data_IF_562564474959
#
_entry.id   IF_562564474959
#
_cell.length_a   1.000
_cell.length_b   1.000
_cell.length_c   1.000
_cell.angle_alpha   90.00
_cell.angle_beta   90.00
_cell.angle_gamma   90.00
#
_symmetry.space_group_name_H-M   'P 1'
#
loop_
_entity.id
_entity.type
_entity.pdbx_description
1 polymer ?
#
# COMPACT_ATOMS: atom_id res chain seq x y z
N UNK A 1 -3.10 -30.47 -27.72
CA UNK A 1 -4.88 -30.63 -27.05
C UNK A 1 -5.75 -29.68 -27.76
N UNK A 2 -6.61 -30.72 -28.16
CA UNK A 2 -7.78 -29.20 -28.81
C UNK A 2 -8.63 -28.59 -27.60
N UNK A 3 -8.14 -27.35 -27.75
CA UNK A 3 -9.37 -26.14 -27.17
C UNK A 3 -10.64 -26.44 -27.29
N UNK A 4 -11.55 -26.64 -26.17
CA UNK A 4 -12.49 -26.73 -26.36
C UNK A 4 -13.17 -25.68 -26.50
N UNK A 5 -14.16 -24.79 -27.56
CA UNK A 5 -14.23 -23.96 -27.55
C UNK A 5 -15.21 -22.96 -26.58
N UNK A 6 -14.63 -22.65 -25.14
CA UNK A 6 -15.43 -22.39 -24.84
C UNK A 6 -16.96 -20.85 -25.02
N UNK A 7 -18.00 -21.94 -24.63
CA UNK A 7 -18.98 -20.72 -24.39
C UNK A 7 -19.06 -19.29 -24.34
N UNK A 8 -18.96 -18.76 -25.28
CA UNK A 8 -18.85 -17.21 -24.75
C UNK A 8 -19.67 -16.62 -24.07
N UNK A 9 -20.91 -17.37 -23.52
CA UNK A 9 -22.11 -16.60 -23.13
C UNK A 9 -22.23 -17.87 -21.61
N UNK A 10 -21.18 -18.50 -21.61
CA UNK A 10 -20.89 -19.41 -20.73
C UNK A 10 -20.46 -18.99 -19.62
N UNK A 11 -20.49 -18.06 -18.38
CA UNK A 11 -19.31 -17.84 -17.03
C UNK A 11 -18.25 -18.95 -16.59
N UNK A 12 -16.88 -18.83 -16.85
CA UNK A 12 -16.48 -19.73 -16.34
C UNK A 12 -16.50 -19.89 -14.62
N UNK A 13 -16.64 -20.95 -14.25
CA UNK A 13 -16.35 -21.17 -12.90
C UNK A 13 -15.46 -22.23 -12.59
N UNK A 14 -14.17 -22.06 -11.49
CA UNK A 14 -13.30 -22.45 -11.69
C UNK A 14 -13.26 -24.10 -10.90
N UNK A 15 -12.17 -24.89 -11.16
CA UNK A 15 -12.57 -26.05 -10.24
C UNK A 15 -11.88 -26.16 -8.99
N UNK A 16 -12.30 -27.09 -7.98
CA UNK A 16 -12.33 -26.97 -6.61
C UNK A 16 -10.99 -26.24 -6.16
N UNK A 17 -10.79 -25.23 -5.57
CA UNK A 17 -9.55 -24.78 -5.26
C UNK A 17 -8.77 -25.52 -3.63
N UNK A 18 -7.58 -25.61 -3.51
CA UNK A 18 -7.36 -25.60 -1.87
C UNK A 18 -6.74 -24.40 -1.17
N UNK A 19 -6.43 -23.45 -2.36
CA UNK A 19 -5.96 -22.08 -1.87
C UNK A 19 -6.82 -21.33 -0.92
N UNK A 20 -8.12 -21.48 -0.90
CA UNK A 20 -8.88 -20.74 0.67
C UNK A 20 -8.53 -21.15 2.06
N UNK A 21 -8.68 -22.43 1.81
CA UNK A 21 -7.98 -23.20 3.00
C UNK A 21 -6.33 -22.91 3.61
N UNK A 22 -5.84 -22.86 2.48
CA UNK A 22 -4.50 -22.62 3.05
C UNK A 22 -4.20 -21.19 3.28
N UNK A 23 -5.06 -19.95 2.89
CA UNK A 23 -5.27 -18.80 3.13
C UNK A 23 -5.50 -18.24 4.51
N UNK A 24 -6.67 -19.22 4.87
CA UNK A 24 -7.77 -19.29 6.25
C UNK A 24 -6.35 -19.86 6.99
N UNK A 25 -5.69 -20.76 7.37
CA UNK A 25 -4.62 -20.91 8.44
C UNK A 25 -3.46 -20.57 8.04
N UNK A 26 -3.16 -19.47 7.03
CA UNK A 26 -1.48 -19.53 7.14
C UNK A 26 -2.19 -17.97 7.73
N UNK A 27 -3.56 -17.17 7.54
CA UNK A 27 -4.06 -16.40 8.62
C UNK A 27 -4.04 -16.11 9.73
N UNK A 28 -4.34 -17.32 10.37
CA UNK A 28 -4.73 -17.87 11.47
C UNK A 28 -3.38 -17.98 12.40
N UNK A 29 -2.64 -18.68 11.82
CA UNK A 29 -1.28 -19.10 12.48
C UNK A 29 -0.32 -17.38 11.96
N UNK A 30 -0.56 -16.83 11.48
CA UNK A 30 0.27 -15.33 11.26
C UNK A 30 -0.11 -14.78 12.46
N UNK A 31 -1.97 -14.72 12.06
CA UNK A 31 -2.59 -13.44 13.78
C UNK A 31 -1.87 -14.19 15.42
N UNK A 32 -2.13 -15.43 15.01
CA UNK A 32 -1.76 -16.32 16.53
C UNK A 32 -0.39 -15.94 16.72
N UNK A 33 0.60 -16.38 15.81
CA UNK A 33 2.12 -15.53 16.21
C UNK A 33 1.80 -14.31 16.39
N UNK A 34 1.46 -13.49 16.05
CA UNK A 34 1.42 -11.93 15.83
C UNK A 34 1.16 -12.06 17.48
N UNK A 35 0.12 -11.85 17.71
CA UNK A 35 -0.70 -11.87 18.79
C UNK A 35 0.01 -12.56 20.09
N UNK A 36 0.33 -13.63 20.18
CA UNK A 36 1.66 -14.23 21.10
C UNK A 36 2.60 -13.38 21.10
N UNK A 37 3.51 -13.11 20.43
CA UNK A 37 4.49 -12.45 20.13
C UNK A 37 4.64 -11.41 20.92
N UNK A 38 3.41 -10.28 20.99
CA UNK A 38 3.12 -9.28 21.25
C UNK A 38 2.82 -9.00 22.85
N UNK A 39 2.55 -10.47 23.28
CA UNK A 39 2.64 -10.58 24.91
C UNK A 39 3.98 -11.49 25.57
N UNK A 40 4.90 -11.02 25.24
CA UNK A 40 6.20 -11.41 25.39
C UNK A 40 6.30 -13.33 25.41
N UNK A 41 5.46 -13.47 24.44
CA UNK A 41 6.03 -15.33 24.72
C UNK A 41 7.04 -15.89 23.54
N UNK A 42 8.04 -16.19 23.67
CA UNK A 42 9.46 -16.43 22.69
C UNK A 42 8.86 -17.01 21.33
N UNK A 43 7.83 -18.05 21.79
CA UNK A 43 7.26 -19.09 20.43
C UNK A 43 6.72 -18.19 19.72
N UNK A 44 5.87 -17.02 19.67
CA UNK A 44 4.80 -16.55 18.98
C UNK A 44 6.23 -15.49 17.89
N UNK A 45 7.38 -15.06 18.02
CA UNK A 45 8.24 -14.97 16.68
C UNK A 45 8.06 -15.76 15.59
N UNK A 46 8.25 -17.22 16.10
CA UNK A 46 8.30 -18.23 15.01
C UNK A 46 7.26 -18.81 14.29
N UNK A 47 6.19 -18.88 15.10
CA UNK A 47 5.17 -19.20 14.52
C UNK A 47 4.77 -17.74 13.78
N UNK A 48 4.99 -16.40 13.99
CA UNK A 48 4.57 -15.30 12.91
C UNK A 48 5.52 -15.46 12.11
N UNK A 49 6.76 -15.39 11.68
CA UNK A 49 7.34 -16.47 11.11
C UNK A 49 7.16 -17.17 10.15
N UNK A 50 6.57 -18.53 10.31
CA UNK A 50 5.78 -19.99 9.89
C UNK A 50 4.64 -18.88 9.13
N UNK A 51 3.80 -18.66 9.54
CA UNK A 51 2.44 -17.55 9.30
C UNK A 51 3.01 -16.60 7.98
N UNK A 52 3.77 -16.10 8.35
CA UNK A 52 4.04 -15.45 6.81
C UNK A 52 4.73 -16.26 5.88
N UNK A 53 5.48 -17.34 6.18
CA UNK A 53 6.01 -18.10 4.78
C UNK A 53 4.99 -18.93 4.42
N UNK A 54 4.03 -19.25 5.13
CA UNK A 54 2.66 -19.93 4.44
C UNK A 54 1.74 -19.17 3.58
N UNK A 55 2.02 -17.71 4.01
CA UNK A 55 1.49 -16.88 3.46
C UNK A 55 1.83 -16.65 2.33
N UNK A 56 3.28 -16.51 1.84
CA UNK A 56 3.86 -16.17 0.74
C UNK A 56 3.81 -17.59 -0.56
N UNK A 57 3.67 -18.88 0.33
CA UNK A 57 3.55 -19.88 -0.80
C UNK A 57 2.61 -19.78 -1.10
N UNK A 58 1.13 -19.76 0.10
CA UNK A 58 -0.33 -19.79 -0.38
C UNK A 58 -0.53 -18.79 -1.54
N UNK A 59 -0.05 -17.55 -1.09
CA UNK A 59 0.19 -16.34 -2.63
C UNK A 59 0.35 -17.13 -3.80
N UNK A 60 1.63 -17.16 -3.90
CA UNK A 60 2.22 -17.81 -4.94
C UNK A 60 1.48 -19.37 -5.75
N UNK A 61 0.93 -20.17 -4.86
CA UNK A 61 0.66 -21.07 -5.41
C UNK A 61 -0.94 -20.67 -5.98
N UNK A 62 -1.52 -20.05 -5.42
CA UNK A 62 -2.80 -19.45 -5.71
C UNK A 62 -2.89 -18.50 -7.90
N UNK A 63 -1.71 -17.52 -7.09
CA UNK A 63 -1.65 -16.52 -8.54
C UNK A 63 -0.93 -17.62 -9.28
N UNK A 64 -0.02 -18.46 -9.06
CA UNK A 64 0.15 -19.23 -10.08
C UNK A 64 -0.93 -20.03 -11.04
N UNK A 65 -2.03 -20.80 -10.20
CA UNK A 65 -3.43 -21.46 -10.45
C UNK A 65 -3.87 -20.02 -11.78
N UNK A 66 -3.98 -18.68 -11.18
CA UNK A 66 -4.94 -17.83 -11.65
C UNK A 66 -4.40 -17.70 -13.34
N UNK A 67 -2.96 -17.38 -13.19
CA UNK A 67 -2.19 -17.35 -14.58
C UNK A 67 -2.53 -18.47 -15.59
N UNK A 68 -2.22 -20.08 -14.35
CA UNK A 68 -2.34 -21.19 -15.48
C UNK A 68 -4.08 -20.93 -16.47
N UNK A 69 -5.06 -20.78 -15.69
CA UNK A 69 -6.14 -20.61 -16.10
C UNK A 69 -6.70 -19.38 -17.41
N UNK A 70 -5.72 -18.27 -16.88
CA UNK A 70 -5.68 -17.11 -17.70
C UNK A 70 -5.21 -17.61 -19.21
N UNK A 71 -4.11 -18.59 -18.98
CA UNK A 71 -3.57 -18.71 -20.43
C UNK A 71 -4.08 -19.72 -20.84
N UNK A 72 -4.89 -20.84 -20.04
CA UNK A 72 -5.55 -21.64 -21.55
C UNK A 72 -6.93 -20.99 -21.84
N UNK A 73 -7.27 -19.81 -21.99
CA UNK A 73 -7.87 -19.17 -22.64
C UNK A 73 -9.47 -19.28 -22.47
N UNK A 74 -10.01 -20.03 -20.92
CA UNK A 74 -11.16 -20.11 -20.11
C UNK A 74 -11.57 -18.77 -20.20
N UNK A 75 -10.93 -17.69 -19.96
CA UNK A 75 -11.48 -16.52 -19.49
C UNK A 75 -12.48 -15.13 -20.45
N UNK A 76 -13.38 -15.45 -20.52
CA UNK A 76 -14.36 -14.94 -21.48
C UNK A 76 -14.45 -13.17 -20.90
N UNK A 77 -15.54 -12.39 -21.76
CA UNK A 77 -15.75 -10.89 -21.41
C UNK A 77 -16.60 -10.99 -20.20
N UNK A 78 -17.28 -11.89 -19.63
CA UNK A 78 -18.39 -11.72 -18.61
C UNK A 78 -17.32 -12.03 -17.40
N UNK A 79 -16.06 -12.65 -17.88
CA UNK A 79 -15.07 -13.24 -16.39
C UNK A 79 -14.00 -11.95 -16.08
N UNK A 80 -13.98 -11.31 -17.38
CA UNK A 80 -12.97 -10.04 -17.33
C UNK A 80 -13.67 -8.78 -16.89
N UNK A 81 -15.21 -8.49 -17.06
CA UNK A 81 -15.74 -7.36 -16.42
C UNK A 81 -16.09 -7.49 -14.55
N UNK A 82 -15.36 -9.00 -14.40
CA UNK A 82 -16.24 -9.64 -13.13
C UNK A 82 -14.99 -9.01 -12.19
N UNK A 83 -13.61 -9.58 -12.95
CA UNK A 83 -12.37 -9.02 -12.27
C UNK A 83 -11.88 -7.79 -12.20
N UNK A 84 -12.41 -7.18 -13.08
CA UNK A 84 -12.09 -5.45 -13.70
C UNK A 84 -13.10 -4.62 -12.44
N UNK A 85 -14.28 -5.34 -12.26
CA UNK A 85 -15.22 -4.51 -10.85
C UNK A 85 -14.59 -5.06 -9.56
N UNK A 86 -13.93 -6.26 -9.68
CA UNK A 86 -13.25 -7.11 -8.43
C UNK A 86 -12.22 -5.91 -8.09
N UNK A 87 -11.45 -5.84 -8.99
CA UNK A 87 -10.12 -4.55 -9.15
C UNK A 87 -10.88 -3.39 -8.52
N UNK A 88 -11.82 -2.71 -9.19
CA UNK A 88 -12.24 -1.47 -8.50
C UNK A 88 -13.01 -1.49 -6.91
N UNK A 89 -13.42 -2.31 -7.11
CA UNK A 89 -13.93 -2.46 -5.26
C UNK A 89 -12.77 -2.63 -4.32
N UNK A 90 -11.72 -3.74 -4.74
CA UNK A 90 -10.55 -3.52 -3.85
C UNK A 90 -10.29 -2.25 -3.55
N UNK A 91 -9.48 -1.58 -5.20
CA UNK A 91 -8.98 0.29 -4.73
C UNK A 91 -9.83 0.93 -3.82
N UNK A 92 -11.59 1.09 -4.01
CA UNK A 92 -12.43 1.69 -3.45
C UNK A 92 -12.21 1.37 -1.83
N UNK A 93 -11.88 0.20 -1.60
CA UNK A 93 -11.61 -0.16 -0.21
C UNK A 93 -10.89 0.15 0.62
N UNK A 94 -9.19 0.41 0.27
CA UNK A 94 -7.95 1.02 0.26
C UNK A 94 -8.39 2.44 0.06
N UNK A 95 -9.18 2.91 -0.48
CA UNK A 95 -9.58 4.35 -0.12
C UNK A 95 -10.08 4.93 0.83
N UNK A 96 -11.03 3.98 1.60
CA UNK A 96 -11.46 4.16 2.52
C UNK A 96 -10.79 3.95 3.81
N UNK A 97 -9.90 2.80 3.22
CA UNK A 97 -8.93 2.53 4.59
C UNK A 97 -7.85 3.54 5.00
N UNK A 98 -7.36 4.37 4.08
CA UNK A 98 -6.75 6.03 4.26
C UNK A 98 -7.22 7.01 4.52
N UNK A 99 -8.72 6.84 3.70
CA UNK A 99 -9.87 8.24 4.44
C UNK A 99 -9.96 7.77 5.65
N UNK A 100 -9.35 6.55 6.36
CA UNK A 100 -9.99 6.78 8.05
C UNK A 100 -8.64 7.04 8.49
N UNK A 101 -7.91 7.03 8.12
CA UNK A 101 -6.53 7.43 8.93
C UNK A 101 -6.19 9.30 8.63
N UNK A 102 -6.89 9.54 7.26
CA UNK A 102 -7.10 11.33 7.00
C UNK A 102 -8.04 11.93 7.63
N UNK A 103 -8.90 11.08 8.05
CA UNK A 103 -9.90 11.50 9.32
C UNK A 103 -9.21 11.35 10.10
N UNK A 104 -8.87 10.50 10.41
CA UNK A 104 -8.01 10.59 11.82
C UNK A 104 -7.24 11.87 12.66
N UNK A 105 -5.86 12.10 11.01
CA UNK A 105 -5.59 13.50 11.17
C UNK A 105 -5.93 14.77 11.60
N UNK A 106 -7.15 14.75 10.06
CA UNK A 106 -8.17 16.05 10.44
C UNK A 106 -9.13 16.22 11.84
N UNK A 107 -9.58 15.09 11.90
CA UNK A 107 -10.32 15.43 14.03
C UNK A 107 -9.41 15.06 14.73
N UNK A 108 -8.11 15.05 14.82
CA UNK A 108 -7.29 15.38 16.04
C UNK A 108 -6.95 17.24 15.59
N UNK A 109 -6.79 17.54 14.12
CA UNK A 109 -6.07 18.98 13.57
C UNK A 109 -7.16 20.21 14.08
N UNK A 110 -8.25 19.26 13.89
CA UNK A 110 -9.29 20.24 14.00
C UNK A 110 -10.40 20.66 14.73
N UNK A 111 -10.55 19.01 15.79
CA UNK A 111 -11.15 19.03 17.02
C UNK A 111 -10.57 18.81 18.15
N UNK A 112 -9.91 17.72 18.17
CA UNK A 112 -9.09 17.31 19.29
C UNK A 112 -8.24 18.00 19.91
N UNK A 113 -7.67 18.85 19.42
CA UNK A 113 -5.89 19.61 19.87
C UNK A 113 -6.90 21.13 20.01
N UNK A 114 -8.16 21.63 18.89
CA UNK A 114 -8.36 23.09 19.88
C UNK A 114 -9.20 22.91 21.21
N UNK A 115 -10.13 21.80 21.23
CA UNK A 115 -10.76 21.48 22.87
C UNK A 115 -9.52 20.89 23.69
N UNK A 116 -8.03 20.59 23.66
CA UNK A 116 -7.38 20.27 24.95
C UNK A 116 -6.55 21.43 24.83
N UNK A 117 -6.45 22.37 24.11
CA UNK A 117 -6.40 24.02 23.78
C UNK A 117 -7.20 24.83 24.50
N UNK A 118 -8.61 24.41 25.33
CA UNK A 118 -9.31 25.24 25.93
C UNK A 118 -10.30 25.50 24.80
N UNK A 119 -10.45 25.36 23.78
CA UNK A 119 -11.81 25.87 22.84
C UNK A 119 -13.21 25.19 23.43
N UNK A 120 -14.07 26.16 23.59
CA UNK A 120 -15.75 25.35 23.78
C UNK A 120 -15.70 24.62 24.96
N UNK A 121 -16.34 23.58 25.35
CA UNK A 121 -16.23 23.28 26.58
C UNK A 121 -15.32 22.78 27.19
N UNK A 122 -13.57 22.44 26.12
CA UNK A 122 -12.46 22.37 26.70
C UNK A 122 -11.68 23.04 27.84
N UNK A 123 -12.02 24.27 28.07
CA UNK A 123 -11.68 25.57 29.32
C UNK A 123 -11.36 25.01 29.96
N UNK A 124 -12.22 24.04 30.96
CA UNK A 124 -11.94 23.39 32.35
C UNK A 124 -10.90 22.44 32.29
N UNK A 125 -11.00 21.67 30.77
CA UNK A 125 -9.85 20.67 30.89
C UNK A 125 -8.65 21.30 30.86
N UNK A 126 -8.34 22.18 29.66
CA UNK A 126 -7.10 22.90 29.79
C UNK A 126 -6.69 23.45 31.41
N UNK A 127 -7.78 24.43 31.80
CA UNK A 127 -6.87 24.92 32.86
C UNK A 127 -7.06 23.71 34.40
N UNK A 128 -7.55 22.85 34.33
CA UNK A 128 -7.65 21.93 35.73
C UNK A 128 -6.77 20.45 35.32
N UNK A 129 -6.23 19.90 34.05
CA UNK A 129 -5.54 19.11 33.74
C UNK A 129 -4.10 19.47 32.70
N UNK A 130 -4.45 20.59 31.79
CA UNK A 130 -3.15 20.73 30.78
C UNK A 130 -2.90 21.72 31.03
N UNK A 131 -3.23 22.57 32.18
CA UNK A 131 -2.87 23.88 32.17
C UNK A 131 -1.11 24.86 32.06
N UNK A 132 -1.70 25.58 30.71
CA UNK A 132 -0.44 25.98 29.42
C UNK A 132 -0.33 25.09 28.39
N UNK A 133 -0.95 24.35 28.63
CA UNK A 133 -1.05 23.71 26.70
C UNK A 133 -2.00 24.49 26.08
N UNK A 134 -0.91 24.92 24.75
CA UNK A 134 -2.08 25.59 23.63
C UNK A 134 -1.78 24.72 22.29
N UNK A 135 -2.72 24.55 21.85
CA UNK A 135 -3.05 23.87 20.25
C UNK A 135 -2.18 24.68 18.99
N UNK A 136 -1.20 23.83 19.13
CA UNK A 136 -0.44 23.62 17.68
C UNK A 136 -0.17 22.30 17.04
N UNK A 137 0.30 22.39 16.12
CA UNK A 137 0.76 21.21 15.02
C UNK A 137 1.76 21.70 15.10
N UNK A 138 2.89 21.09 14.76
CA UNK A 138 2.88 19.43 14.90
C UNK A 138 3.08 19.95 16.15
N UNK A 139 2.66 18.53 17.41
CA UNK A 139 2.70 18.68 18.62
C UNK A 139 2.59 16.79 19.35
N UNK A 140 3.62 16.58 20.22
CA UNK A 140 3.21 15.72 20.73
C UNK A 140 2.17 15.16 21.69
N UNK A 141 1.55 16.19 21.79
CA UNK A 141 -0.20 16.57 23.06
C UNK A 141 0.18 16.88 24.10
N UNK A 142 -0.33 17.16 24.82
CA UNK A 142 -0.07 18.19 26.46
C UNK A 142 1.04 17.32 27.59
N UNK A 143 0.62 15.81 27.31
CA UNK A 143 1.74 14.84 28.05
C UNK A 143 3.35 14.72 27.79
N UNK A 144 3.59 15.79 26.44
CA UNK A 144 5.10 15.61 25.60
C UNK A 144 5.32 13.95 25.39
N UNK A 145 4.43 13.63 24.71
CA UNK A 145 4.76 11.74 25.32
C UNK A 145 5.82 12.23 24.10
N UNK A 146 6.88 11.05 24.12
CA UNK A 146 8.28 10.75 23.35
C UNK A 146 8.68 11.60 23.09
N UNK A 147 8.99 12.79 24.31
CA UNK A 147 10.09 14.28 24.01
C UNK A 147 9.55 15.03 23.36
N UNK A 148 10.65 15.95 22.83
CA UNK A 148 10.63 17.10 21.60
C UNK A 148 11.25 15.83 20.62
N UNK A 149 10.65 16.74 19.31
CA UNK A 149 11.32 15.97 18.32
C UNK A 149 11.23 17.34 17.02
N UNK A 150 11.69 17.09 16.06
CA UNK A 150 12.21 17.64 14.70
C UNK A 150 11.05 17.12 13.80
N UNK A 151 10.49 17.94 12.46
CA UNK A 151 9.76 17.28 11.75
C UNK A 151 10.66 17.16 10.39
N UNK A 152 10.43 16.60 9.42
CA UNK A 152 10.74 16.42 8.00
C UNK A 152 10.19 17.24 7.41
N UNK A 153 11.40 18.40 6.61
CA UNK A 153 11.39 19.49 5.62
C UNK A 153 10.56 18.57 4.58
N UNK A 154 9.63 19.28 4.01
CA UNK A 154 8.83 18.78 2.76
C UNK A 154 9.62 18.46 1.62
N UNK A 155 10.28 20.29 1.31
CA UNK A 155 11.11 20.75 0.14
C UNK A 155 12.69 19.32 -0.16
N UNK A 156 13.07 18.58 1.03
CA UNK A 156 13.75 18.09 0.64
C UNK A 156 13.43 16.89 -0.19
N UNK A 157 14.46 15.47 0.44
CA UNK A 157 13.58 13.92 0.47
C UNK A 157 11.98 13.70 -0.30
N UNK A 158 11.28 14.34 0.50
CA UNK A 158 9.39 13.69 0.33
C UNK A 158 9.06 14.73 -1.01
N UNK A 159 9.56 15.69 -1.51
CA UNK A 159 9.71 16.22 -2.89
C UNK A 159 10.16 15.69 -3.53
N UNK A 160 11.67 14.71 -3.57
CA UNK A 160 12.66 14.03 -4.28
C UNK A 160 11.86 12.58 -4.88
N UNK A 161 11.20 12.51 -3.69
CA UNK A 161 10.22 11.18 -3.72
C UNK A 161 8.72 11.47 -4.46
N UNK A 162 8.09 12.45 -4.25
CA UNK A 162 6.99 13.16 -5.06
C UNK A 162 7.43 13.06 -6.83
N UNK A 163 8.38 13.30 -7.28
CA UNK A 163 8.53 13.49 -8.25
C UNK A 163 9.12 11.53 -8.63
N UNK A 164 9.80 11.33 -7.91
CA UNK A 164 10.55 9.70 -8.28
C UNK A 164 9.08 9.17 -8.52
N UNK A 165 7.82 8.72 -7.76
CA UNK A 165 6.39 8.32 -8.19
C UNK A 165 5.60 8.94 -9.06
N UNK A 166 5.68 9.86 -9.14
CA UNK A 166 5.02 10.96 -10.60
C UNK A 166 5.41 10.66 -11.85
N UNK A 167 6.83 10.53 -11.74
CA UNK A 167 7.94 10.05 -12.88
C UNK A 167 7.50 8.62 -13.33
N UNK A 168 7.58 7.76 -12.11
CA UNK A 168 6.77 6.56 -12.32
C UNK A 168 5.65 6.13 -12.73
N UNK A 169 4.62 6.99 -12.71
CA UNK A 169 3.35 6.91 -13.67
C UNK A 169 3.45 7.38 -14.15
N UNK A 170 4.12 8.35 -15.25
CA UNK A 170 4.34 8.50 -17.02
C UNK A 170 5.25 7.14 -17.61
N UNK A 171 6.59 6.25 -17.19
CA UNK A 171 7.19 5.26 -17.54
C UNK A 171 6.05 4.54 -17.87
N UNK A 172 4.99 3.65 -16.39
CA UNK A 172 4.17 2.87 -16.45
C UNK A 172 3.18 3.26 -17.42
N UNK A 173 2.85 4.75 -18.12
CA UNK A 173 1.89 4.55 -18.54
C UNK A 173 2.42 4.61 -20.41
N UNK A 174 3.54 5.01 -20.43
CA UNK A 174 4.78 4.53 -21.54
C UNK A 174 4.67 3.25 -21.85
N UNK A 175 4.84 2.39 -21.17
CA UNK A 175 4.77 0.44 -20.97
C UNK A 175 3.36 0.28 -21.31
N UNK A 176 1.95 0.95 -20.96
CA UNK A 176 0.87 0.32 -21.34
C UNK A 176 0.71 0.36 -22.78
N UNK A 177 1.43 2.14 -23.48
CA UNK A 177 0.84 2.54 -24.87
C UNK A 177 1.98 0.88 -25.10
N UNK A 178 2.99 0.99 -24.92
CA UNK A 178 3.63 0.22 -25.77
C UNK A 178 3.62 -1.58 -26.04
N UNK A 179 2.80 -1.94 -25.09
CA UNK A 179 2.00 -2.98 -24.68
C UNK A 179 0.69 -3.21 -25.81
N UNK A 180 0.29 -1.96 -25.76
CA UNK A 180 -1.06 -2.12 -27.05
C UNK A 180 -0.19 -1.83 -28.11
N UNK A 181 0.60 -1.56 -28.26
CA UNK A 181 1.49 -1.17 -29.81
C UNK A 181 2.32 -2.15 -30.40
N UNK A 182 1.81 -3.77 -29.26
CA UNK A 182 2.80 -4.45 -29.50
C UNK A 182 4.35 -4.70 -29.37
N UNK A 183 4.98 -3.46 -29.58
CA UNK A 183 6.39 -3.11 -28.97
C UNK A 183 6.75 -3.87 -27.71
N UNK A 184 7.72 -4.73 -27.43
CA UNK A 184 7.60 -5.62 -26.85
C UNK A 184 8.72 -5.13 -25.99
N UNK A 185 10.49 -5.03 -26.76
CA UNK A 185 11.23 -4.42 -26.27
C UNK A 185 10.57 -2.81 -25.14
N UNK A 186 10.33 -2.23 -26.02
CA UNK A 186 9.98 -1.20 -25.19
C UNK A 186 8.93 -1.14 -24.04
N UNK A 187 8.01 -1.89 -23.80
CA UNK A 187 6.97 -2.69 -22.79
C UNK A 187 8.33 -2.81 -21.73
N UNK A 188 9.15 -4.04 -22.20
CA UNK A 188 10.10 -4.53 -21.12
C UNK A 188 10.87 -3.18 -20.52
N UNK A 189 11.67 -2.68 -21.33
CA UNK A 189 12.28 -1.48 -20.67
C UNK A 189 11.94 -0.27 -19.83
N UNK A 190 10.34 0.19 -20.21
CA UNK A 190 9.74 0.99 -19.11
C UNK A 190 8.74 0.80 -18.03
N UNK A 191 8.67 -0.54 -18.34
CA UNK A 191 7.76 -1.27 -17.30
C UNK A 191 9.19 -1.71 -16.14
N UNK A 192 10.13 -2.36 -16.49
CA UNK A 192 11.56 -1.91 -15.51
C UNK A 192 12.15 -0.74 -14.98
N UNK A 193 12.23 0.60 -15.33
CA UNK A 193 12.19 1.15 -15.18
C UNK A 193 11.18 2.10 -13.66
N UNK A 194 9.91 1.70 -14.43
CA UNK A 194 8.78 2.17 -13.24
C UNK A 194 9.28 1.41 -11.98
N UNK A 195 9.51 -0.10 -12.24
CA UNK A 195 9.86 -1.12 -11.04
C UNK A 195 11.37 -0.38 -9.67
N UNK A 196 12.56 0.17 -11.47
CA UNK A 196 13.41 0.46 -10.28
C UNK A 196 13.00 1.82 -9.48
N UNK A 197 12.03 2.27 -10.24
CA UNK A 197 11.96 4.35 -9.64
C UNK A 197 10.88 3.16 -8.24
N UNK A 198 9.99 2.67 -7.92
CA UNK A 198 9.75 2.08 -7.35
C UNK A 198 10.30 1.53 -6.20
N UNK A 199 11.27 0.72 -6.11
CA UNK A 199 12.49 -0.06 -5.45
C UNK A 199 13.14 1.32 -4.70
N UNK A 200 13.13 2.35 -5.40
CA UNK A 200 14.35 3.53 -5.13
C UNK A 200 13.63 4.88 -4.04
N UNK A 201 12.29 4.56 -4.35
CA UNK A 201 11.30 5.71 -3.45
C UNK A 201 11.34 4.62 -2.40
N UNK A 202 11.48 3.46 -2.35
CA UNK A 202 11.21 2.50 -0.65
C UNK A 202 12.20 3.10 -0.28
N UNK A 203 13.77 2.66 -0.97
CA UNK A 203 15.08 2.92 -0.21
C UNK A 203 15.10 4.34 0.35
N UNK A 204 14.63 4.84 -0.73
CA UNK A 204 14.40 6.66 0.14
C UNK A 204 13.68 6.97 1.22
N UNK A 205 12.43 6.33 1.33
CA UNK A 205 11.75 6.12 2.25
C UNK A 205 11.84 5.48 3.56
N UNK A 206 12.85 4.20 3.83
CA UNK A 206 13.55 3.90 4.64
C UNK A 206 15.10 4.61 5.41
N UNK A 207 15.45 5.14 3.88
CA UNK A 207 16.48 6.09 4.82
C UNK A 207 15.87 7.33 5.68
N UNK A 208 14.74 7.98 5.12
CA UNK A 208 14.27 9.14 5.71
C UNK A 208 13.67 8.33 7.14
N UNK A 209 13.10 6.99 6.99
CA UNK A 209 12.47 6.68 8.72
C UNK A 209 13.70 6.71 9.55
N UNK A 210 15.11 5.98 8.85
CA UNK A 210 16.18 6.16 9.64
C UNK A 210 16.30 7.35 10.48
N UNK A 211 16.55 8.58 9.16
CA UNK A 211 16.93 9.93 10.00
C UNK A 211 15.83 10.17 10.59
N UNK A 212 14.84 9.96 10.47
CA UNK A 212 13.26 10.77 11.92
C UNK A 212 13.65 9.97 13.20
N UNK A 213 14.49 8.33 13.36
CA UNK A 213 14.50 8.19 14.68
C UNK A 213 15.61 8.68 14.83
N UNK A 214 16.43 8.41 14.53
CA UNK A 214 18.32 8.61 14.84
C UNK A 214 18.53 9.86 15.11
N UNK A 215 17.69 11.05 14.32
CA UNK A 215 18.63 12.35 14.58
C UNK A 215 17.73 13.65 14.97
N UNK A 216 15.86 13.32 14.44
CA UNK A 216 14.78 14.07 14.74
C UNK A 216 13.98 13.75 15.84
N UNK A 217 14.71 12.54 16.77
CA UNK A 217 13.63 11.94 17.74
C UNK A 217 11.97 11.98 17.50
N UNK A 218 11.60 11.97 15.91
CA UNK A 218 10.83 11.43 15.15
C UNK A 218 10.35 9.99 15.34
N UNK A 219 9.47 9.34 16.32
CA UNK A 219 9.08 7.96 16.17
C UNK A 219 8.06 7.51 16.64
N UNK A 220 7.21 6.46 16.18
CA UNK A 220 5.92 5.64 16.31
C UNK A 220 5.19 6.24 17.87
N UNK A 221 6.54 6.50 18.89
CA UNK A 221 5.96 7.21 20.57
C UNK A 221 6.29 8.46 20.36
N UNK A 222 6.18 9.34 19.57
CA UNK A 222 6.28 10.52 19.46
C UNK A 222 4.85 11.33 19.54
N UNK A 223 4.06 10.81 20.72
CA UNK A 223 2.96 11.07 20.28
C UNK A 223 1.93 11.16 19.28
N UNK A 224 0.81 12.02 18.93
CA UNK A 224 -0.17 12.16 18.14
C UNK A 224 0.63 12.40 16.46
N UNK A 225 1.39 13.52 16.87
CA UNK A 225 2.28 13.60 15.44
C UNK A 225 3.03 12.45 14.69
N UNK A 226 4.05 11.68 15.90
CA UNK A 226 4.41 10.86 15.08
C UNK A 226 3.73 9.16 14.94
N UNK A 227 2.74 8.90 15.80
CA UNK A 227 1.34 7.71 15.46
C UNK A 227 0.89 8.06 14.23
N UNK A 228 0.38 9.12 13.74
CA UNK A 228 -0.07 9.76 12.48
C UNK A 228 0.87 9.87 11.31
N UNK A 229 1.53 10.33 11.40
CA UNK A 229 3.09 10.77 10.61
C UNK A 229 3.00 8.84 9.93
N UNK A 230 3.60 8.12 11.24
CA UNK A 230 4.30 6.85 10.68
C UNK A 230 3.33 6.08 9.92
N UNK A 231 1.94 5.92 10.88
CA UNK A 231 0.94 5.06 10.08
C UNK A 231 0.54 5.49 8.66
N UNK A 232 0.16 6.69 8.43
CA UNK A 232 0.36 6.95 7.15
C UNK A 232 0.96 6.61 5.94
N UNK A 233 2.24 7.41 6.45
CA UNK A 233 3.43 6.79 5.30
C UNK A 233 3.40 5.15 5.24
N UNK A 234 3.91 4.89 6.61
CA UNK A 234 4.09 3.49 6.42
C UNK A 234 2.83 2.32 6.11
N UNK A 235 1.42 2.88 5.88
CA UNK A 235 1.00 2.10 5.16
C UNK A 235 0.78 2.20 3.57
N UNK A 236 1.33 3.49 3.52
CA UNK A 236 1.56 3.88 2.42
C UNK A 236 2.59 3.32 1.43
N UNK A 237 3.78 3.41 2.00
CA UNK A 237 5.31 2.79 2.23
C UNK A 237 4.82 0.94 1.58
N UNK A 238 4.30 0.04 2.47
CA UNK A 238 4.05 -1.06 2.33
C UNK A 238 2.71 -0.76 1.20
N UNK A 239 2.16 -0.68 0.66
CA UNK A 239 0.95 -0.14 -0.54
C UNK A 239 1.76 0.23 -1.99
N UNK A 240 3.23 0.75 -1.69
CA UNK A 240 4.17 1.33 -2.39
C UNK A 240 5.15 -0.37 -3.01
N UNK A 241 5.46 -1.32 -2.00
CA UNK A 241 5.76 -2.63 -2.08
C UNK A 241 5.38 -3.47 -2.78
N UNK A 242 4.35 -3.85 -2.38
CA UNK A 242 3.26 -4.31 -2.27
C UNK A 242 3.10 -4.23 -4.30
N UNK A 243 2.78 -2.93 -4.68
CA UNK A 243 2.96 -2.42 -5.90
C UNK A 243 3.70 -2.86 -6.73
N UNK A 244 5.04 -2.64 -6.01
CA UNK A 244 6.08 -2.48 -7.23
C UNK A 244 6.74 -4.34 -7.20
N UNK A 245 6.30 -5.17 -6.30
CA UNK A 245 6.23 -6.47 -6.46
C UNK A 245 5.22 -6.61 -7.40
N UNK A 246 3.91 -6.46 -8.30
CA UNK A 246 3.21 -6.83 -8.86
C UNK A 246 3.56 -6.57 -10.09
N UNK A 247 4.23 -5.02 -9.71
CA UNK A 247 4.55 -4.42 -11.27
C UNK A 247 5.83 -5.23 -12.11
N UNK A 248 6.70 -5.63 -10.65
CA UNK A 248 7.68 -6.77 -11.27
C UNK A 248 7.22 -7.87 -11.58
N UNK A 249 6.01 -8.87 -11.12
CA UNK A 249 5.89 -10.14 -11.94
C UNK A 249 4.85 -9.38 -12.96
N UNK A 250 4.10 -8.46 -13.64
CA UNK A 250 3.73 -8.23 -14.67
C UNK A 250 5.14 -7.87 -15.88
N UNK A 251 5.67 -7.76 -15.30
CA UNK A 251 7.22 -7.65 -15.96
C UNK A 251 7.77 -8.72 -16.38
N UNK A 252 7.77 -9.87 -15.34
CA UNK A 252 8.18 -11.27 -16.08
C UNK A 252 7.19 -11.89 -16.68
N UNK A 253 6.05 -11.48 -16.62
CA UNK A 253 5.01 -11.71 -17.33
C UNK A 253 5.00 -11.88 -18.75
N UNK A 254 5.29 -10.26 -19.26
CA UNK A 254 5.47 -9.66 -20.29
C UNK A 254 7.16 -10.18 -20.97
N UNK A 255 7.81 -10.39 -20.16
CA UNK A 255 8.60 -10.87 -20.59
C UNK A 255 8.88 -12.47 -21.31
N UNK A 256 7.50 -13.23 -20.24
CA UNK A 256 7.45 -14.72 -21.10
C UNK A 256 5.90 -14.29 -22.00
N UNK A 257 5.53 -13.29 -22.51
CA UNK A 257 4.45 -13.13 -23.84
C UNK A 257 3.34 -13.86 -23.40
N UNK A 258 2.97 -13.38 -21.79
CA UNK A 258 2.03 -13.65 -21.28
C UNK A 258 0.54 -13.22 -21.60
N UNK A 259 0.76 -11.75 -22.13
CA UNK A 259 -0.29 -10.62 -22.79
C UNK A 259 0.06 -10.23 -24.05
N UNK A 260 -1.16 -10.22 -24.42
CA UNK A 260 -1.61 -9.50 -25.53
C UNK A 260 -2.48 -8.02 -25.80
N UNK A 261 -2.30 -7.46 -26.94
CA UNK A 261 -2.84 -6.28 -26.96
C UNK A 261 -4.47 -6.20 -26.60
N UNK A 262 -4.89 -7.32 -26.54
CA UNK A 262 -6.73 -7.20 -26.32
C UNK A 262 -6.93 -8.25 -24.64
N UNK A 263 -6.04 -8.59 -24.55
CA UNK A 263 -5.57 -9.52 -23.40
C UNK A 263 -4.67 -9.63 -22.26
N UNK A 264 -4.79 -8.56 -21.40
CA UNK A 264 -3.61 -7.93 -20.53
C UNK A 264 -4.25 -7.32 -19.40
N UNK A 265 -5.64 -7.30 -18.68
CA UNK A 265 -6.11 -6.65 -17.46
C UNK A 265 -5.42 -7.44 -16.56
N UNK A 266 -4.85 -8.05 -16.08
CA UNK A 266 -3.67 -8.32 -15.01
C UNK A 266 -2.63 -7.05 -14.99
N UNK A 267 -2.27 -6.62 -16.26
CA UNK A 267 -1.44 -5.27 -16.28
C UNK A 267 -2.05 -4.16 -15.86
N UNK A 268 -2.93 -3.90 -16.22
CA UNK A 268 -4.09 -2.63 -16.18
C UNK A 268 -4.91 -2.98 -14.52
N UNK A 269 -4.72 -4.20 -14.13
CA UNK A 269 -5.15 -4.42 -12.53
C UNK A 269 -3.81 -4.02 -11.95
N UNK A 270 -2.61 -3.96 -12.03
CA UNK A 270 -1.58 -3.85 -11.09
C UNK A 270 -1.36 -1.89 -11.77
N UNK A 271 -1.19 -1.65 -13.02
CA UNK A 271 -1.46 0.03 -13.43
C UNK A 271 -2.37 1.02 -12.71
N UNK A 272 -3.33 -0.03 -12.51
CA UNK A 272 -4.34 1.02 -11.39
C UNK A 272 -4.09 1.00 -10.30
N UNK A 273 -3.37 -0.25 -9.35
CA UNK A 273 -3.38 -0.02 -8.24
C UNK A 273 -2.20 0.95 -8.14
N UNK A 274 -0.98 0.86 -9.05
CA UNK A 274 0.27 2.05 -8.95
C UNK A 274 -0.48 3.53 -8.92
N UNK A 275 -0.99 3.79 -9.79
CA UNK A 275 -1.87 5.41 -10.42
C UNK A 275 -2.32 5.50 -8.63
N UNK A 276 -3.53 4.68 -8.02
CA UNK A 276 -3.96 4.83 -7.01
C UNK A 276 -3.20 4.57 -5.79
N UNK A 277 -1.72 4.33 -5.54
CA UNK A 277 -0.47 4.72 -4.30
C UNK A 277 0.00 6.33 -4.91
N UNK A 278 0.12 6.50 -6.14
CA UNK A 278 0.82 7.46 -6.70
C UNK A 278 0.20 8.96 -6.29
N UNK A 279 -1.40 8.73 -6.05
CA UNK A 279 -2.78 9.66 -5.63
C UNK A 279 -2.40 9.69 -3.89
N UNK A 280 -2.75 8.83 -3.10
CA UNK A 280 -2.49 8.54 -1.94
C UNK A 280 -1.23 9.23 -1.45
N UNK A 281 -0.13 9.04 -2.20
CA UNK A 281 1.39 10.04 -2.08
C UNK A 281 1.01 11.38 -2.08
N UNK A 282 0.36 11.65 -3.21
CA UNK A 282 0.22 13.21 -3.20
C UNK A 282 -0.65 13.60 -2.08
N UNK A 283 -1.90 13.20 -1.63
CA UNK A 283 -2.49 13.30 0.07
C UNK A 283 -1.58 13.74 0.69
N UNK A 284 -0.67 12.39 0.90
CA UNK A 284 0.27 12.76 2.00
C UNK A 284 1.64 13.69 2.05
N UNK A 285 1.79 13.89 0.32
CA UNK A 285 2.98 14.94 0.38
C UNK A 285 1.99 16.43 0.78
N UNK A 286 1.06 16.61 0.60
CA UNK A 286 0.38 17.92 0.92
C UNK A 286 -0.13 17.67 2.29
N UNK A 287 -1.17 16.94 3.10
CA UNK A 287 -1.24 16.80 4.20
C UNK A 287 -0.56 16.71 5.22
N UNK A 288 0.69 16.18 5.03
CA UNK A 288 1.09 15.51 6.20
C UNK A 288 2.65 16.47 6.05
N UNK A 289 3.69 16.49 5.01
CA UNK A 289 4.88 17.32 5.13
C UNK A 289 4.49 18.68 4.66
N UNK A 290 3.35 19.03 3.94
CA UNK A 290 3.12 20.50 3.58
C UNK A 290 2.21 21.30 4.71
N UNK A 291 1.59 21.16 5.04
CA UNK A 291 0.59 21.57 5.77
C UNK A 291 0.12 21.19 7.48
#
# INVERSE_FOLDING_TARGET
MAQHPTDANVYFVPAKSKAPIFASVSMFVLMIGAATWMNDLSWGKWAFAAGVAMMVATLFYWFGEVVRESQSGYYNRQVDVSFRMGMIWFIFSEVMFFGAFFGALFYTRQFALPWLGGEGDGVLTNELLWNGFSAAWPTSGPGQVGGQFQTIPAWGLPLINTLILLTSGVTLTIAHHALKGDKRGQLLFWLGATVALGVLFLYLQGSEYIHAYTELNLTLRSGIYGSTFFMLTGFHGAHVALGTIMLLVMWFRSARGHFTRDRHFAFEAAAWYWHFVDVVWLALFLFVYVV
#
